data_IF_914371144829
#
_entry.id   IF_914371144829
#
_cell.length_a   1.000
_cell.length_b   1.000
_cell.length_c   1.000
_cell.angle_alpha   90.00
_cell.angle_beta   90.00
_cell.angle_gamma   90.00
#
_symmetry.space_group_name_H-M   'P 1'
#
loop_
_entity.id
_entity.type
_entity.pdbx_description
1 polymer ?
#
# COMPACT_ATOMS: atom_id res chain seq x y z
N UNK A 1 -7.58 24.21 -7.82
CA UNK A 1 -6.34 25.18 -7.12
C UNK A 1 -5.63 24.71 -6.29
N UNK A 2 -4.22 24.65 -6.16
CA UNK A 2 -4.08 23.89 -5.09
C UNK A 2 -2.62 25.01 -4.17
N UNK A 3 -3.09 25.31 -2.86
CA UNK A 3 -2.52 25.79 -1.65
C UNK A 3 -1.60 25.73 -0.96
N UNK A 4 -0.47 25.85 -1.17
CA UNK A 4 0.53 25.20 -0.25
C UNK A 4 0.53 25.93 1.25
N UNK A 5 0.40 26.07 2.28
CA UNK A 5 -0.08 26.72 3.36
C UNK A 5 1.51 26.51 4.33
N UNK A 6 1.96 25.22 4.34
CA UNK A 6 3.20 24.82 5.42
C UNK A 6 4.01 23.63 4.38
N UNK A 7 5.40 23.46 4.93
CA UNK A 7 6.66 22.76 4.72
C UNK A 7 7.08 21.66 5.87
N UNK A 8 7.07 20.89 5.74
CA UNK A 8 7.44 19.99 7.06
C UNK A 8 8.57 19.35 6.42
N UNK A 9 9.16 18.35 7.52
CA UNK A 9 9.82 17.13 6.83
C UNK A 9 8.69 15.47 6.71
N UNK A 10 9.28 14.69 5.59
CA UNK A 10 8.34 13.48 5.39
C UNK A 10 7.75 12.57 6.80
N UNK A 11 9.13 12.57 7.09
CA UNK A 11 8.91 11.80 8.79
C UNK A 11 8.05 12.21 9.79
N UNK A 12 7.53 13.54 9.18
CA UNK A 12 6.41 13.66 10.59
C UNK A 12 5.01 13.35 9.93
N UNK A 13 5.10 13.40 8.64
CA UNK A 13 3.73 12.90 8.34
C UNK A 13 3.59 11.41 8.31
N UNK A 14 2.58 10.29 9.04
CA UNK A 14 2.67 9.24 9.34
C UNK A 14 2.02 8.49 8.39
N UNK A 15 2.48 7.64 7.75
CA UNK A 15 2.44 6.57 6.11
C UNK A 15 0.88 6.46 6.42
N UNK A 16 0.03 5.89 7.33
CA UNK A 16 -1.24 5.78 7.38
C UNK A 16 -2.14 7.17 6.94
N UNK A 17 -1.94 8.37 6.92
CA UNK A 17 -2.66 8.90 6.43
C UNK A 17 -2.34 9.74 4.73
N UNK A 18 -1.67 8.87 4.47
CA UNK A 18 -1.60 8.81 3.02
C UNK A 18 -2.76 8.04 2.17
N UNK A 19 -2.94 8.38 1.01
CA UNK A 19 -4.50 7.56 -0.16
C UNK A 19 -3.99 7.57 -0.96
N UNK A 20 -3.77 8.90 -1.81
CA UNK A 20 -3.71 8.47 -3.24
C UNK A 20 -2.78 9.38 -4.27
N UNK A 21 -1.82 8.50 -5.10
CA UNK A 21 -0.63 9.63 -5.46
C UNK A 21 -0.95 10.40 -6.76
N UNK A 22 -0.91 11.87 -7.13
CA UNK A 22 -1.48 12.08 -8.57
C UNK A 22 -0.11 12.88 -8.66
N UNK A 23 0.03 12.84 -10.38
CA UNK A 23 1.06 13.35 -10.59
C UNK A 23 0.25 15.04 -11.36
N UNK A 24 1.18 15.71 -11.29
CA UNK A 24 1.20 17.52 -11.28
C UNK A 24 1.63 17.81 -12.50
N UNK A 25 1.02 17.94 -13.70
CA UNK A 25 1.65 19.06 -14.96
C UNK A 25 0.63 20.56 -14.52
N UNK A 26 2.37 21.49 -14.82
CA UNK A 26 2.09 22.33 -14.78
C UNK A 26 1.53 22.83 -16.63
N UNK A 27 0.05 24.36 -15.65
CA UNK A 27 -0.18 24.79 -17.05
C UNK A 27 0.58 25.50 -18.11
N UNK A 28 0.51 26.10 -19.03
CA UNK A 28 1.41 26.70 -19.66
C UNK A 28 1.75 28.27 -19.15
N UNK A 29 0.73 29.05 -18.39
CA UNK A 29 1.10 29.97 -18.07
C UNK A 29 2.14 29.88 -16.55
N UNK A 30 2.27 28.84 -16.11
CA UNK A 30 3.31 28.49 -14.45
C UNK A 30 4.13 27.62 -15.18
N UNK A 31 4.70 27.61 -15.98
CA UNK A 31 5.78 26.62 -15.78
C UNK A 31 6.88 27.03 -15.10
N UNK A 32 7.01 28.02 -15.12
CA UNK A 32 8.31 28.58 -14.21
C UNK A 32 8.43 28.69 -12.91
N UNK A 33 7.26 28.57 -12.36
CA UNK A 33 6.77 28.55 -11.09
C UNK A 33 6.83 26.90 -9.98
N UNK A 34 6.22 26.20 -11.30
CA UNK A 34 6.44 25.00 -11.30
C UNK A 34 8.00 24.47 -10.85
N UNK A 35 9.22 24.63 -11.95
CA UNK A 35 10.31 24.03 -11.58
C UNK A 35 10.66 25.30 -10.37
N UNK A 36 10.85 26.24 -10.59
CA UNK A 36 11.05 26.14 -9.40
C UNK A 36 10.57 26.07 -8.17
N UNK A 37 9.53 25.76 -7.63
CA UNK A 37 8.62 24.75 -6.52
C UNK A 37 9.17 23.44 -6.41
N UNK A 38 9.87 22.93 -7.79
CA UNK A 38 10.33 21.55 -7.75
C UNK A 38 11.65 21.51 -7.32
N UNK A 39 12.18 22.26 -7.97
CA UNK A 39 13.75 22.77 -7.35
C UNK A 39 13.66 22.83 -5.70
N UNK A 40 12.78 24.05 -5.69
CA UNK A 40 12.86 24.27 -3.83
C UNK A 40 12.80 23.12 -3.41
N UNK A 41 11.83 22.60 -3.77
CA UNK A 41 11.38 21.19 -2.94
C UNK A 41 13.11 20.10 -2.72
N UNK A 42 12.70 19.50 -4.04
CA UNK A 42 14.01 19.08 -4.25
C UNK A 42 15.33 19.08 -3.31
N UNK A 43 16.02 20.67 -3.51
CA UNK A 43 17.00 21.31 -2.75
C UNK A 43 16.43 20.81 -1.15
N UNK A 44 15.61 21.35 -0.75
CA UNK A 44 15.23 21.16 0.54
C UNK A 44 14.69 19.71 1.35
N UNK A 45 14.39 18.78 0.71
CA UNK A 45 13.81 17.89 1.15
C UNK A 45 12.39 17.90 1.75
N UNK A 46 12.11 18.67 1.85
CA UNK A 46 10.86 19.11 2.64
C UNK A 46 9.65 18.72 1.59
N UNK A 47 8.85 18.77 2.18
CA UNK A 47 6.85 18.00 2.11
C UNK A 47 6.16 19.31 1.95
N UNK A 48 5.22 20.15 1.23
CA UNK A 48 4.65 20.94 1.40
C UNK A 48 3.43 20.57 1.59
N UNK A 49 2.60 20.96 2.40
CA UNK A 49 1.53 20.33 2.93
C UNK A 49 0.25 21.47 2.39
N UNK A 50 -0.52 20.97 1.44
CA UNK A 50 -1.70 21.84 0.96
C UNK A 50 -3.24 21.89 0.89
N UNK A 51 -3.67 22.69 0.53
CA UNK A 51 -5.34 21.86 0.31
C UNK A 51 -5.37 22.44 -1.46
N UNK A 52 -6.38 21.34 -1.97
CA UNK A 52 -6.67 21.43 -2.98
C UNK A 52 -8.04 20.69 -3.02
N UNK A 53 -8.90 20.96 -4.06
CA UNK A 53 -9.99 20.50 -4.69
C UNK A 53 -10.14 19.39 -5.69
N UNK A 54 -10.85 18.89 -5.56
CA UNK A 54 -10.96 17.65 -6.72
C UNK A 54 -11.95 17.49 -7.27
N UNK A 55 -12.86 17.60 -8.53
CA UNK A 55 -13.96 17.79 -8.00
C UNK A 55 -14.77 18.46 -7.94
N UNK A 56 -15.80 18.22 -6.52
CA UNK A 56 -16.34 19.03 -5.70
C UNK A 56 -15.96 19.35 -4.14
N UNK A 57 -15.20 18.37 -4.14
CA UNK A 57 -14.66 18.57 -2.27
C UNK A 57 -13.25 19.02 -2.32
N UNK A 58 -13.17 19.71 -1.26
CA UNK A 58 -11.81 19.71 -0.81
C UNK A 58 -10.81 19.13 -0.17
N UNK A 59 -9.69 18.77 -0.09
CA UNK A 59 -9.08 17.46 0.58
C UNK A 59 -7.48 18.31 1.16
N UNK A 60 -7.10 17.64 1.61
CA UNK A 60 -5.34 17.78 2.48
C UNK A 60 -4.26 17.20 1.65
N UNK A 61 -3.36 17.21 1.24
CA UNK A 61 -2.20 16.75 0.13
C UNK A 61 -0.93 17.30 1.08
N UNK A 62 0.09 16.12 1.02
CA UNK A 62 1.72 16.47 0.64
C UNK A 62 1.99 16.78 -0.66
N UNK A 63 2.86 17.64 -0.95
CA UNK A 63 3.12 18.29 -2.35
C UNK A 63 5.18 18.02 -2.26
N UNK A 64 5.39 17.26 -2.59
CA UNK A 64 6.62 16.72 -2.64
C UNK A 64 7.34 16.80 -4.40
N UNK A 65 8.71 17.02 -4.24
CA UNK A 65 9.42 16.54 -5.51
C UNK A 65 9.99 14.99 -5.77
N UNK A 66 9.73 14.34 -6.43
CA UNK A 66 10.29 13.24 -7.41
C UNK A 66 10.50 12.92 -8.75
N UNK A 67 12.31 13.24 -8.96
CA UNK A 67 12.19 12.96 -10.12
C UNK A 67 12.04 14.23 -10.73
N UNK A 68 11.84 14.49 -12.40
CA UNK A 68 11.82 15.28 -12.45
C UNK A 68 10.37 16.01 -12.51
N UNK A 69 8.78 15.27 -11.74
CA UNK A 69 7.40 15.79 -11.45
C UNK A 69 7.99 16.30 -10.30
N UNK A 70 6.53 16.96 -9.64
CA UNK A 70 5.85 17.15 -8.55
C UNK A 70 4.86 15.97 -8.09
N UNK A 71 4.50 15.48 -7.62
CA UNK A 71 3.97 14.30 -6.67
C UNK A 71 3.07 15.26 -6.24
N UNK A 72 1.62 14.95 -5.83
CA UNK A 72 1.06 15.32 -4.88
C UNK A 72 0.21 14.20 -4.29
N UNK A 73 0.19 13.75 -2.85
CA UNK A 73 -0.29 13.07 -2.26
C UNK A 73 -1.67 13.26 -1.48
N UNK A 74 -2.57 12.64 -1.91
CA UNK A 74 -4.04 12.99 -0.89
C UNK A 74 -3.53 12.54 0.69
N UNK A 75 -3.77 13.04 1.63
CA UNK A 75 -4.26 13.10 2.91
C UNK A 75 -5.51 13.11 4.02
N UNK A 76 -5.70 12.28 4.26
CA UNK A 76 -6.60 11.69 5.55
C UNK A 76 -6.36 12.84 6.32
N UNK A 77 -8.03 13.38 6.55
CA UNK A 77 -8.00 14.29 8.17
C UNK A 77 -7.67 12.82 9.15
N UNK A 78 -7.17 13.79 9.99
CA UNK A 78 -7.24 12.69 11.60
C UNK A 78 -9.12 12.41 11.80
N UNK A 79 -10.15 12.72 11.96
CA UNK A 79 -11.21 11.79 12.17
C UNK A 79 -11.49 10.77 11.02
N UNK A 80 -10.74 10.77 9.81
CA UNK A 80 -10.83 9.50 9.09
C UNK A 80 -10.18 8.31 9.49
N UNK A 81 -9.22 8.51 10.36
CA UNK A 81 -8.60 6.84 10.58
C UNK A 81 -9.36 6.65 12.27
N UNK A 82 -9.63 5.55 12.10
CA UNK A 82 -10.13 4.66 13.45
C UNK A 82 -8.69 5.12 14.30
N UNK A 83 -9.44 5.32 15.82
CA UNK A 83 -8.47 5.86 16.77
C UNK A 83 -8.10 4.60 17.01
N UNK A 84 -7.10 3.99 17.50
CA UNK A 84 -6.41 2.83 18.14
C UNK A 84 -7.19 2.61 19.37
N UNK A 85 -7.21 3.31 20.59
CA UNK A 85 -8.27 3.55 21.64
C UNK A 85 -9.38 2.53 21.67
N UNK A 86 -9.84 2.74 20.26
CA UNK A 86 -11.34 1.94 20.37
C UNK A 86 -11.20 0.64 19.95
N UNK A 87 -10.08 -0.07 19.61
CA UNK A 87 -9.84 -1.37 19.22
C UNK A 87 -9.11 -2.61 20.42
N UNK A 88 -9.36 -3.47 20.03
CA UNK A 88 -9.52 -4.62 21.32
C UNK A 88 -8.52 -5.38 20.76
N UNK A 89 -7.02 -4.86 21.46
CA UNK A 89 -5.62 -5.77 21.02
C UNK A 89 -5.20 -6.89 21.98
N UNK A 90 -5.24 -8.06 21.60
CA UNK A 90 -4.36 -9.09 22.82
C UNK A 90 -3.14 -8.65 22.81
N UNK A 91 -2.82 -8.78 24.32
CA UNK A 91 -1.60 -8.83 24.76
C UNK A 91 -0.65 -9.96 24.96
N UNK A 92 0.39 -9.69 25.19
CA UNK A 92 1.91 -10.38 24.64
C UNK A 92 2.27 -11.41 25.59
N UNK A 93 1.40 -11.10 27.07
CA UNK A 93 0.99 -12.25 27.53
C UNK A 93 0.10 -14.08 27.23
N UNK A 94 -0.64 -13.93 25.75
CA UNK A 94 -0.91 -14.92 25.07
C UNK A 94 0.09 -15.59 24.20
N UNK A 95 1.00 -15.16 24.36
CA UNK A 95 1.88 -16.23 23.48
C UNK A 95 3.23 -16.86 24.33
N UNK A 96 3.67 -17.91 24.29
CA UNK A 96 5.51 -18.48 24.33
C UNK A 96 6.51 -18.22 23.68
N UNK A 97 7.66 -17.94 24.33
CA UNK A 97 8.32 -17.96 23.83
C UNK A 97 9.33 -18.61 22.94
N UNK A 98 8.82 -20.10 22.91
CA UNK A 98 9.08 -21.13 21.67
C UNK A 98 8.40 -20.51 20.57
N UNK A 99 6.78 -20.21 20.29
CA UNK A 99 6.75 -19.99 19.12
C UNK A 99 6.47 -18.81 18.69
N UNK A 100 6.87 -17.91 19.79
CA UNK A 100 7.97 -16.33 19.08
C UNK A 100 8.84 -16.82 18.58
N UNK A 101 9.60 -17.77 19.19
CA UNK A 101 11.18 -17.81 18.29
C UNK A 101 10.77 -18.68 16.77
N UNK A 102 10.02 -19.49 16.89
CA UNK A 102 9.52 -20.26 15.54
C UNK A 102 8.91 -19.47 14.27
N UNK A 103 7.81 -18.48 15.17
CA UNK A 103 7.27 -17.37 14.13
C UNK A 103 8.54 -16.24 13.42
N UNK A 104 9.26 -16.10 14.40
CA UNK A 104 10.24 -15.61 14.01
C UNK A 104 11.51 -15.48 12.89
N UNK A 105 11.25 -16.94 13.08
CA UNK A 105 12.71 -17.55 11.76
C UNK A 105 11.99 -17.82 10.67
N UNK A 106 10.18 -18.31 10.91
CA UNK A 106 9.81 -18.02 9.60
C UNK A 106 9.24 -16.64 8.93
N UNK A 107 9.21 -15.81 9.49
CA UNK A 107 9.79 -14.37 9.15
C UNK A 107 10.73 -14.08 8.41
N UNK A 108 11.90 -14.51 9.01
CA UNK A 108 13.04 -14.27 8.39
C UNK A 108 13.39 -15.31 6.97
N UNK A 109 12.62 -16.48 7.14
CA UNK A 109 12.81 -17.31 5.99
C UNK A 109 12.22 -16.55 4.91
N UNK A 110 10.93 -16.52 4.97
CA UNK A 110 9.99 -15.81 4.07
C UNK A 110 10.44 -14.33 3.58
N UNK A 111 11.71 -13.46 4.35
CA UNK A 111 12.03 -12.65 4.07
C UNK A 111 12.83 -12.26 2.71
N UNK A 112 12.05 -11.52 1.89
CA UNK A 112 12.41 -11.10 0.59
C UNK A 112 12.52 -10.14 0.22
N UNK A 113 13.66 -9.43 -1.16
CA UNK A 113 13.57 -8.16 -1.63
C UNK A 113 11.99 -7.61 -2.23
N UNK A 114 11.13 -7.02 -1.44
CA UNK A 114 9.83 -6.31 -2.69
C UNK A 114 10.39 -5.62 -3.85
N UNK A 115 9.79 -6.25 -4.51
CA UNK A 115 9.28 -6.11 -6.17
C UNK A 115 8.02 -5.95 -6.38
N UNK A 116 7.51 -5.00 -6.74
CA UNK A 116 6.43 -4.07 -7.16
C UNK A 116 5.77 -5.53 -8.54
N UNK A 117 6.90 -5.31 -9.52
CA UNK A 117 6.71 -5.89 -10.37
C UNK A 117 6.23 -7.67 -11.02
N UNK A 118 6.64 -8.03 -9.48
CA UNK A 118 5.79 -9.93 -9.51
C UNK A 118 4.79 -9.77 -8.82
N UNK A 119 3.72 -8.61 -8.34
CA UNK A 119 2.77 -8.73 -8.40
C UNK A 119 2.06 -8.53 -9.26
N UNK A 120 0.68 -9.13 -9.82
CA UNK A 120 -0.36 -9.07 -10.59
C UNK A 120 -1.66 -9.50 -10.24
N UNK A 121 -2.39 -8.75 -11.00
CA UNK A 121 -3.86 -8.43 -10.42
C UNK A 121 -4.74 -10.07 -11.00
N UNK A 122 -4.24 -11.00 -10.21
CA UNK A 122 -4.66 -12.09 -10.66
C UNK A 122 -5.92 -12.15 -11.03
N UNK A 123 -7.11 -10.96 -10.66
CA UNK A 123 -8.74 -11.23 -10.35
C UNK A 123 -8.76 -10.79 -11.92
N UNK A 124 -7.81 -9.48 -12.49
CA UNK A 124 -7.87 -9.22 -14.03
C UNK A 124 -7.81 -10.05 -14.63
N UNK A 125 -6.78 -11.03 -14.70
CA UNK A 125 -5.60 -11.73 -15.34
C UNK A 125 -6.69 -12.84 -15.60
N UNK A 126 -7.45 -13.33 -14.42
CA UNK A 126 -8.05 -14.28 -14.35
C UNK A 126 -9.95 -14.24 -15.36
N UNK A 127 -10.17 -12.67 -15.25
CA UNK A 127 -11.18 -12.22 -16.01
C UNK A 127 -11.29 -12.56 -17.43
N UNK A 128 -10.22 -11.82 -18.00
CA UNK A 128 -9.53 -11.85 -19.72
C UNK A 128 -9.63 -13.19 -19.91
N UNK A 129 -8.82 -14.04 -19.04
CA UNK A 129 -8.83 -15.48 -19.47
C UNK A 129 -10.64 -16.04 -19.62
N UNK A 130 -11.34 -15.82 -19.04
CA UNK A 130 -12.38 -15.54 -19.13
C UNK A 130 -12.90 -15.49 -20.36
N UNK A 131 -12.90 -13.99 -20.68
CA UNK A 131 -13.64 -12.84 -21.76
C UNK A 131 -13.33 -13.95 -22.48
N UNK A 132 -11.37 -14.36 -23.05
CA UNK A 132 -10.94 -15.01 -24.21
C UNK A 132 -11.47 -16.04 -24.32
N UNK A 133 -11.62 -16.77 -23.06
CA UNK A 133 -12.87 -17.95 -23.40
C UNK A 133 -14.24 -18.22 -24.26
N UNK A 134 -14.87 -17.28 -23.65
CA UNK A 134 -16.46 -16.83 -24.05
C UNK A 134 -15.85 -16.36 -25.66
N UNK A 135 -15.18 -15.57 -25.76
CA UNK A 135 -14.87 -15.17 -27.16
C UNK A 135 -14.55 -16.41 -28.30
N UNK A 136 -14.15 -17.12 -27.84
CA UNK A 136 -13.74 -18.15 -28.58
C UNK A 136 -14.84 -19.06 -28.48
N UNK A 137 -16.18 -19.09 -28.35
CA UNK A 137 -17.39 -19.86 -28.05
C UNK A 137 -17.47 -20.96 -27.01
N UNK A 138 -16.34 -20.81 -25.76
CA UNK A 138 -16.10 -21.80 -25.14
C UNK A 138 -16.82 -21.59 -24.00
N UNK A 139 -17.25 -22.94 -22.95
CA UNK A 139 -18.35 -22.51 -21.92
C UNK A 139 -17.15 -22.40 -21.11
N UNK A 140 -16.58 -21.18 -20.08
CA UNK A 140 -15.45 -21.80 -19.24
C UNK A 140 -16.22 -22.59 -17.86
N UNK A 141 -15.35 -23.26 -17.51
CA UNK A 141 -15.10 -24.18 -16.73
C UNK A 141 -14.82 -23.64 -15.15
N UNK A 142 -15.44 -23.29 -13.77
CA UNK A 142 -14.83 -22.58 -13.15
C UNK A 142 -13.62 -23.40 -12.62
N UNK A 143 -12.77 -21.98 -12.42
CA UNK A 143 -11.66 -22.93 -11.82
C UNK A 143 -11.47 -21.93 -10.68
N UNK A 144 -11.72 -22.45 -8.95
CA UNK A 144 -11.46 -21.75 -8.38
C UNK A 144 -11.96 -22.77 -7.06
N UNK A 145 -10.76 -23.64 -6.68
CA UNK A 145 -11.73 -23.64 -4.92
C UNK A 145 -12.18 -22.22 -4.11
N UNK A 146 -13.17 -22.22 -3.62
CA UNK A 146 -13.25 -21.25 -2.58
C UNK A 146 -12.32 -21.47 -1.29
N UNK A 147 -11.40 -20.30 -1.36
CA UNK A 147 -11.02 -20.67 -0.03
C UNK A 147 -11.47 -20.83 0.99
N UNK A 148 -10.78 -22.45 1.75
CA UNK A 148 -11.64 -22.79 3.11
C UNK A 148 -11.05 -21.95 4.31
N UNK A 149 -12.60 -20.75 5.09
CA UNK A 149 -12.40 -20.36 6.09
C UNK A 149 -11.31 -21.36 7.15
N UNK A 150 -9.86 -21.27 7.57
CA UNK A 150 -9.11 -21.75 8.49
C UNK A 150 -9.95 -21.12 9.90
N UNK A 151 -10.71 -21.51 10.65
CA UNK A 151 -11.22 -21.40 11.80
C UNK A 151 -10.66 -21.40 12.87
N UNK A 152 -9.56 -22.36 12.99
CA UNK A 152 -8.85 -22.60 14.21
C UNK A 152 -7.36 -22.36 14.86
N UNK A 153 -7.15 -21.87 15.74
CA UNK A 153 -5.52 -21.18 15.75
C UNK A 153 -4.58 -22.56 15.99
N UNK A 154 -5.18 -23.72 15.88
CA UNK A 154 -4.49 -24.84 16.25
C UNK A 154 -3.89 -25.36 14.86
N UNK A 155 -4.88 -24.97 13.85
CA UNK A 155 -4.21 -25.29 12.22
C UNK A 155 -3.77 -23.98 11.80
N UNK A 156 -3.42 -22.52 12.74
CA UNK A 156 -2.52 -22.29 11.94
C UNK A 156 -0.80 -22.73 12.07
N UNK A 157 -1.28 -22.76 13.37
CA UNK A 157 0.48 -23.54 14.15
C UNK A 157 0.44 -24.58 12.97
N UNK A 158 -0.15 -25.48 12.61
CA UNK A 158 0.02 -26.61 12.00
C UNK A 158 0.49 -26.36 10.13
N UNK A 159 -0.47 -25.45 10.12
CA UNK A 159 0.23 -24.70 8.50
C UNK A 159 0.78 -24.22 8.48
N UNK A 160 1.75 -23.49 9.46
CA UNK A 160 2.81 -23.06 9.62
C UNK A 160 3.90 -24.01 9.67
N UNK A 161 4.04 -24.94 9.99
CA UNK A 161 4.69 -26.29 10.31
C UNK A 161 4.62 -26.59 9.28
N UNK A 162 3.74 -26.97 8.41
CA UNK A 162 3.61 -27.74 6.68
C UNK A 162 4.24 -26.40 6.09
N UNK A 163 4.24 -25.53 6.14
CA UNK A 163 4.94 -24.04 5.13
C UNK A 163 6.35 -24.77 5.56
N UNK A 164 6.97 -24.43 6.40
CA UNK A 164 8.28 -24.81 6.94
C UNK A 164 8.50 -26.06 6.33
N UNK A 165 8.28 -27.23 6.34
CA UNK A 165 8.34 -28.25 5.11
C UNK A 165 8.20 -28.17 3.71
N UNK A 166 7.42 -27.18 3.83
CA UNK A 166 7.75 -27.05 2.03
C UNK A 166 8.81 -26.54 1.58
N UNK A 167 8.98 -25.15 2.15
CA UNK A 167 10.16 -24.71 2.15
C UNK A 167 11.25 -25.30 1.92
N UNK A 168 11.41 -26.38 3.23
CA UNK A 168 12.50 -27.15 2.83
C UNK A 168 13.12 -28.43 1.86
N UNK A 169 11.92 -28.53 1.03
CA UNK A 169 11.78 -30.03 0.33
C UNK A 169 12.25 -29.12 -0.98
N UNK A 170 12.21 -27.94 -1.26
CA UNK A 170 12.98 -27.06 -2.37
C UNK A 170 14.23 -26.81 -3.05
N UNK A 171 14.77 -26.73 -1.71
CA UNK A 171 16.56 -26.87 -1.89
C UNK A 171 17.41 -28.12 -2.55
#
# INVERSE_FOLDING_TARGET
>A
MIEVFQFVDLGEIDPIYFQKPYYLEPQKSSQKAYVLLREALKKTGKVGVAKFVLRTKEYLAAVNARDDLIILNQIRYFDEIVNPKDLIVPGVEMIQKRELDMATRLVEELSDNFKLDSYHDTYTESLERLIEVKAKGKIPKAQGEAPVPTTEMEDIIEKLKESLQHVQKHK
#
